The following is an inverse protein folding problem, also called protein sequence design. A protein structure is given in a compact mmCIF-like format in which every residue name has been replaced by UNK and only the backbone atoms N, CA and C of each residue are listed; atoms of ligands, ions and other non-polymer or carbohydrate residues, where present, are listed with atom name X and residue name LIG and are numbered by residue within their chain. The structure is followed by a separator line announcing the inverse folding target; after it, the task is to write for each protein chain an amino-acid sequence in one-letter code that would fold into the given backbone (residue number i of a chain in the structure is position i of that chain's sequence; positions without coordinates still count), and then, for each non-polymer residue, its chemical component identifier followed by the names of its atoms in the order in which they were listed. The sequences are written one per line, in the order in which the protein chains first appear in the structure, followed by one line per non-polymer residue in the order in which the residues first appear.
data_IF_111059021847
#
_entry.id   IF_111059021847
#
_cell.length_a   1.000
_cell.length_b   1.000
_cell.length_c   1.000
_cell.angle_alpha   90.00
_cell.angle_beta   90.00
_cell.angle_gamma   90.00
#
_symmetry.space_group_name_H-M   'P 1'
#
loop_
_entity.id
_entity.type
_entity.pdbx_description
1 polymer ?
#
# COMPACT_ATOMS: atom_id res chain seq x y z
N UNK A 1 -13.72 -7.23 14.53
CA UNK A 1 -13.87 -6.26 13.16
C UNK A 1 -13.96 -7.87 12.17
N UNK A 2 -12.31 -8.20 12.24
CA UNK A 2 -12.42 -9.48 11.12
C UNK A 2 -11.49 -11.09 11.65
N UNK A 3 -11.54 -10.87 13.57
CA UNK A 3 -12.05 -12.51 13.98
C UNK A 3 -10.76 -13.38 13.62
N UNK A 4 -9.89 -12.15 13.21
CA UNK A 4 -8.91 -13.42 12.72
C UNK A 4 -8.23 -14.64 13.14
N UNK A 5 -8.48 -14.33 14.88
CA UNK A 5 -7.97 -15.28 15.64
C UNK A 5 -9.11 -16.93 15.80
N UNK A 6 -10.34 -16.32 15.34
CA UNK A 6 -11.43 -17.23 15.85
C UNK A 6 -11.22 -19.15 14.73
N UNK A 7 -10.62 -19.66 15.70
CA UNK A 7 -10.75 -20.89 15.37
C UNK A 7 -11.72 -21.42 15.12
N UNK A 8 -12.92 -21.34 14.89
CA UNK A 8 -14.23 -21.24 14.43
C UNK A 8 -14.73 -21.70 13.31
N UNK A 9 -13.40 -20.25 12.25
CA UNK A 9 -13.78 -20.68 10.76
C UNK A 9 -13.36 -21.62 10.12
N UNK A 10 -12.26 -22.42 10.64
CA UNK A 10 -12.48 -23.74 10.02
C UNK A 10 -13.31 -24.49 9.52
N UNK A 11 -14.27 -24.37 10.56
CA UNK A 11 -15.19 -25.16 10.81
C UNK A 11 -16.48 -24.79 9.01
N UNK A 12 -16.02 -23.58 8.61
CA UNK A 12 -17.28 -23.34 7.83
C UNK A 12 -16.47 -23.43 6.37
N UNK A 13 -16.78 -23.88 5.29
CA UNK A 13 -16.74 -23.89 3.95
C UNK A 13 -16.06 -22.54 3.37
N UNK A 14 -15.63 -22.68 2.46
CA UNK A 14 -14.64 -21.45 2.01
C UNK A 14 -14.60 -20.50 2.73
N UNK A 15 -13.94 -20.81 4.34
CA UNK A 15 -13.30 -20.18 5.48
C UNK A 15 -12.15 -20.66 5.35
N UNK A 16 -11.67 -21.24 4.64
CA UNK A 16 -10.08 -22.41 5.06
C UNK A 16 -9.23 -21.17 5.06
N UNK A 17 -8.94 -19.96 4.33
CA UNK A 17 -7.78 -19.34 4.50
C UNK A 17 -7.45 -18.21 5.84
N UNK A 18 -9.11 -18.04 6.51
CA UNK A 18 -9.39 -18.08 8.05
C UNK A 18 -9.06 -18.67 9.10
N UNK A 19 -8.89 -20.18 9.11
CA UNK A 19 -9.12 -21.24 9.76
C UNK A 19 -7.41 -21.13 9.66
N UNK A 20 -6.78 -21.22 8.23
CA UNK A 20 -5.32 -21.09 8.46
C UNK A 20 -4.62 -19.34 9.25
N UNK A 21 -5.24 -18.40 8.68
CA UNK A 21 -4.23 -17.34 10.09
C UNK A 21 -4.80 -17.70 11.40
N UNK A 22 -5.67 -18.06 11.94
CA UNK A 22 -5.89 -18.28 12.98
C UNK A 22 -5.03 -19.52 13.73
N UNK A 23 -4.76 -20.42 13.44
CA UNK A 23 -3.69 -21.42 13.38
C UNK A 23 -2.39 -20.40 13.51
N UNK A 24 -2.14 -19.40 12.44
CA UNK A 24 -0.58 -18.85 12.10
C UNK A 24 -0.53 -17.88 13.37
N UNK A 25 -1.49 -17.26 13.82
CA UNK A 25 -1.43 -16.53 15.35
C UNK A 25 -1.73 -17.29 16.09
N UNK A 26 -2.15 -18.18 15.95
CA UNK A 26 -1.62 -19.19 17.69
C UNK A 26 -0.52 -19.36 17.82
N UNK A 27 0.28 -19.58 16.55
CA UNK A 27 1.55 -20.40 16.84
C UNK A 27 2.42 -19.01 16.83
N UNK A 28 2.49 -17.92 16.23
CA UNK A 28 3.34 -16.63 15.94
C UNK A 28 2.91 -15.78 17.18
N UNK A 29 1.91 -15.80 17.69
CA UNK A 29 1.47 -14.46 18.33
C UNK A 29 0.87 -13.32 17.77
N UNK A 30 0.21 -12.49 18.69
CA UNK A 30 -0.70 -11.34 17.92
C UNK A 30 0.08 -10.99 17.41
N UNK A 31 1.98 -10.46 18.35
CA UNK A 31 2.43 -9.30 17.33
C UNK A 31 3.22 -9.46 16.34
N UNK A 32 3.46 -11.27 16.20
CA UNK A 32 4.01 -11.55 15.05
C UNK A 32 3.12 -11.41 13.73
N UNK A 33 1.71 -11.68 14.20
CA UNK A 33 0.87 -11.46 13.19
C UNK A 33 0.38 -9.46 12.81
N UNK A 34 0.91 -8.95 13.62
CA UNK A 34 0.75 -7.39 13.10
C UNK A 34 1.26 -6.68 12.67
N UNK A 35 3.00 -8.10 12.93
CA UNK A 35 4.16 -7.18 11.89
C UNK A 35 3.88 -7.83 10.43
N UNK A 36 3.34 -8.62 10.27
CA UNK A 36 3.13 -9.44 8.65
C UNK A 36 2.05 -9.12 8.08
N UNK A 37 1.25 -7.95 8.67
CA UNK A 37 0.35 -7.15 8.03
C UNK A 37 0.88 -5.67 7.60
N UNK A 38 1.77 -5.49 8.38
CA UNK A 38 2.46 -4.02 8.28
C UNK A 38 3.99 -4.75 7.32
N UNK A 39 4.09 -5.63 7.20
CA UNK A 39 5.32 -6.04 6.13
C UNK A 39 4.72 -6.22 4.61
N UNK A 40 3.00 -6.18 4.57
CA UNK A 40 2.44 -6.16 3.48
C UNK A 40 2.35 -5.29 2.78
N UNK A 41 2.37 -4.17 3.83
CA UNK A 41 2.45 -2.51 3.94
C UNK A 41 3.90 -1.81 2.60
N UNK A 42 3.68 -0.84 2.01
CA UNK A 42 4.58 0.44 1.94
C UNK A 42 4.91 0.69 2.91
N UNK A 43 6.00 0.54 3.72
CA UNK A 43 6.53 1.26 5.00
C UNK A 43 8.47 1.23 5.06
N UNK A 44 8.68 2.38 5.65
CA UNK A 44 10.26 2.02 5.65
C UNK A 44 10.92 3.44 5.28
N UNK A 45 12.13 4.07 5.07
CA UNK A 45 12.89 4.73 5.04
C UNK A 45 12.08 5.39 3.50
N UNK A 46 12.33 6.79 3.57
CA UNK A 46 11.60 7.79 2.71
C UNK A 46 11.90 6.69 1.06
N UNK A 47 13.28 6.65 1.43
CA UNK A 47 14.31 5.81 -0.22
C UNK A 47 13.36 4.85 -0.41
N UNK A 48 13.36 3.66 0.54
CA UNK A 48 12.57 2.54 0.57
C UNK A 48 11.31 2.21 -0.19
N UNK A 49 10.53 3.49 0.53
CA UNK A 49 9.18 3.81 0.08
C UNK A 49 8.91 4.28 -1.41
N UNK A 50 9.93 4.50 -1.60
CA UNK A 50 9.66 5.46 -3.24
C UNK A 50 10.52 4.59 -4.07
N UNK A 51 11.25 3.42 -3.38
CA UNK A 51 11.72 2.34 -4.32
C UNK A 51 10.94 0.79 -4.72
N UNK A 52 9.80 1.10 -3.24
CA UNK A 52 8.61 0.11 -3.84
C UNK A 52 7.68 0.80 -4.36
N UNK A 53 6.58 2.20 -4.15
CA UNK A 53 6.18 2.41 -5.45
C UNK A 53 6.35 2.84 -6.73
N UNK A 54 7.86 2.69 -6.57
CA UNK A 54 8.33 2.94 -8.25
C UNK A 54 8.38 1.20 -8.76
N UNK A 55 8.57 0.39 -7.79
CA UNK A 55 8.32 -1.03 -8.71
C UNK A 55 7.13 -1.62 -8.75
N UNK A 56 6.23 -0.95 -8.49
CA UNK A 56 4.39 -1.50 -8.57
C UNK A 56 4.28 -0.23 -10.06
N UNK A 57 4.58 0.70 -10.02
CA UNK A 57 4.85 1.71 -11.21
C UNK A 57 5.09 0.65 -12.80
N UNK A 58 6.56 0.16 -12.46
CA UNK A 58 6.92 -0.47 -13.67
C UNK A 58 6.07 -1.95 -13.53
N UNK A 59 5.68 -2.33 -12.42
CA UNK A 59 5.36 -3.71 -12.97
C UNK A 59 3.81 -3.60 -13.25
N UNK A 60 2.93 -3.11 -13.48
CA UNK A 60 1.27 -2.61 -13.49
C UNK A 60 1.44 -1.42 -14.46
N UNK A 61 2.34 -0.93 -14.76
CA UNK A 61 2.59 0.53 -15.92
C UNK A 61 1.22 1.71 -15.22
N UNK A 62 1.25 1.90 -14.16
CA UNK A 62 0.54 2.77 -13.48
C UNK A 62 1.05 4.34 -13.80
N UNK A 63 -0.48 4.99 -14.37
CA UNK A 63 -0.36 6.23 -14.57
C UNK A 63 -0.61 7.30 -13.31
N UNK A 64 -0.92 6.54 -12.47
CA UNK A 64 -0.85 7.59 -11.07
C UNK A 64 -0.70 6.31 -9.63
N UNK A 65 -0.28 7.37 -8.39
CA UNK A 65 -0.30 6.66 -7.05
C UNK A 65 -1.49 7.12 -6.26
N UNK A 66 -2.66 6.52 -5.71
CA UNK A 66 -2.83 6.96 -3.98
C UNK A 66 -2.39 6.47 -3.33
N UNK A 67 -1.33 7.15 -2.27
CA UNK A 67 -1.45 7.00 -1.10
C UNK A 67 -2.04 7.81 0.05
N UNK A 68 -2.17 6.72 1.01
CA UNK A 68 -2.76 7.02 2.01
C UNK A 68 -1.81 7.34 3.81
N UNK A 69 -1.30 9.02 3.71
CA UNK A 69 -0.87 9.04 4.62
C UNK A 69 -1.36 8.90 6.45
N UNK A 70 -2.25 8.41 6.53
CA UNK A 70 -2.75 8.21 7.93
C UNK A 70 -3.56 6.74 7.93
N UNK A 71 -3.07 5.99 8.85
CA UNK A 71 -3.88 4.61 8.69
C UNK A 71 -3.69 4.57 10.41
N UNK A 72 -4.58 3.25 10.56
CA UNK A 72 -5.09 2.78 12.19
C UNK A 72 -5.46 3.77 12.90
N UNK A 73 -4.57 3.51 13.78
CA UNK A 73 -4.81 4.53 15.48
C UNK A 73 -3.58 5.36 15.50
N UNK A 74 -3.36 5.82 13.78
CA UNK A 74 -2.11 7.07 14.60
C UNK A 74 -2.78 8.15 14.98
N UNK A 75 -2.18 9.06 15.60
CA UNK A 75 -2.38 10.52 16.37
C UNK A 75 -1.79 11.46 15.08
N UNK A 76 -3.22 12.56 15.48
CA UNK A 76 -2.69 13.45 14.36
C UNK A 76 -1.70 14.39 14.08
N UNK A 77 -0.50 14.45 15.21
CA UNK A 77 0.90 14.50 15.10
C UNK A 77 1.83 13.82 14.27
N UNK A 78 1.50 12.00 14.44
CA UNK A 78 2.28 10.84 13.54
C UNK A 78 1.71 11.25 12.18
N UNK A 79 0.35 11.88 11.71
CA UNK A 79 -0.16 11.81 10.10
C UNK A 79 0.85 12.77 9.63
N UNK A 80 0.64 14.15 10.33
CA UNK A 80 1.04 15.28 9.92
C UNK A 80 2.69 15.34 9.46
N UNK A 81 3.08 14.46 10.39
CA UNK A 81 4.66 14.49 10.05
C UNK A 81 5.41 13.29 9.45
N UNK A 82 4.01 12.22 9.16
CA UNK A 82 4.32 11.36 7.55
C UNK A 82 4.01 11.58 6.14
N UNK A 83 2.68 12.88 6.31
CA UNK A 83 2.23 13.60 5.20
C UNK A 83 3.75 14.76 4.90
N UNK A 84 4.39 14.73 5.42
CA UNK A 84 5.54 15.85 5.39
C UNK A 84 6.79 15.61 4.74
N UNK A 85 6.90 13.86 5.60
CA UNK A 85 8.09 13.20 4.92
C UNK A 85 7.50 12.35 3.26
N UNK A 86 6.63 11.96 3.44
CA UNK A 86 6.39 11.69 2.05
C UNK A 86 6.53 12.99 0.96
N UNK A 87 5.79 14.11 0.94
CA UNK A 87 5.52 15.12 0.16
C UNK A 87 7.00 15.86 -0.12
N UNK A 88 7.99 15.71 1.14
CA UNK A 88 9.25 16.20 0.87
C UNK A 88 9.99 15.44 0.11
N UNK A 89 10.44 13.97 0.03
CA UNK A 89 11.35 13.01 -0.14
C UNK A 89 11.03 12.21 -0.91
N UNK A 90 9.69 11.30 -0.52
CA UNK A 90 8.94 10.25 -2.08
C UNK A 90 8.36 11.14 -2.85
N UNK A 91 7.12 12.27 -2.97
CA UNK A 91 6.51 12.47 -4.44
C UNK A 91 7.16 13.41 -5.31
N UNK A 92 8.66 13.78 -5.00
CA UNK A 92 9.48 14.30 -6.29
C UNK A 92 10.02 13.38 -6.71
N UNK A 93 10.54 12.44 -6.18
CA UNK A 93 10.92 11.11 -7.18
C UNK A 93 9.89 10.51 -7.80
N UNK A 94 9.01 10.26 -7.66
CA UNK A 94 7.47 9.71 -7.78
C UNK A 94 7.17 10.53 -9.68
N UNK A 95 7.10 11.78 -9.13
CA UNK A 95 6.89 12.90 -10.12
C UNK A 95 7.68 13.17 -11.14
N UNK A 96 9.27 12.61 -10.98
CA UNK A 96 10.07 12.70 -12.06
C UNK A 96 10.35 11.59 -12.89
N UNK A 97 9.28 10.25 -12.81
CA UNK A 97 8.93 9.40 -13.68
C UNK A 97 7.78 10.15 -14.69
N UNK A 98 7.85 10.11 -16.04
CA UNK A 98 7.26 9.98 -17.38
C UNK A 98 6.32 8.73 -17.02
N UNK A 99 5.02 8.87 -17.02
CA UNK A 99 4.43 7.63 -17.21
C UNK A 99 3.28 7.42 -18.59
N UNK A 100 4.29 8.76 -19.46
CA UNK A 100 3.16 8.69 -20.63
C UNK A 100 2.35 9.61 -20.38
N UNK A 101 2.09 10.79 -19.35
CA UNK A 101 0.91 11.69 -19.56
C UNK A 101 0.11 12.02 -18.54
N UNK A 102 -0.80 12.79 -18.23
CA UNK A 102 -1.79 12.64 -17.41
C UNK A 102 -2.79 11.80 -17.02
N UNK A 103 -3.13 11.35 -16.08
CA UNK A 103 -4.85 10.64 -15.47
C UNK A 103 -5.93 11.45 -15.92
N UNK A 104 -6.37 10.69 -16.64
CA UNK A 104 -7.66 11.44 -17.66
C UNK A 104 -7.51 11.76 -19.19
N UNK A 105 -6.77 12.28 -19.25
CA UNK A 105 -5.99 12.71 -20.61
C UNK A 105 -6.16 11.88 -21.56
N UNK A 106 -7.21 11.86 -22.78
CA UNK A 106 -7.43 11.06 -23.92
C UNK A 106 -6.24 11.05 -24.56
N UNK A 107 -5.48 10.07 -24.90
CA UNK A 107 -4.11 9.77 -25.74
C UNK A 107 -4.72 10.19 -26.88
N UNK A 108 -4.95 10.77 -28.33
CA UNK A 108 -5.68 10.77 -29.41
C UNK A 108 -6.40 12.11 -29.47
N UNK A 109 -5.94 13.24 -29.59
CA UNK A 109 -6.13 14.15 -30.90
C UNK A 109 -5.32 14.99 -31.54
N UNK A 110 -4.94 14.57 -32.08
CA UNK A 110 -3.17 15.07 -33.20
C UNK A 110 -4.04 16.48 -32.98
N UNK A 111 -3.31 17.36 -32.46
CA UNK A 111 -3.75 18.91 -32.67
C UNK A 111 -2.17 19.67 -33.41
N UNK A 112 -1.91 18.57 -34.54
CA UNK A 112 -0.82 19.06 -35.31
C UNK A 112 -1.31 18.43 -36.56
N UNK A 113 -2.04 18.40 -37.56
CA UNK A 113 -2.39 18.52 -39.09
C UNK A 113 -3.39 19.25 -39.22
N UNK A 114 -3.38 20.60 -39.80
CA UNK A 114 -3.54 21.29 -40.74
C UNK A 114 -2.92 23.08 -40.53
#
# INVERSE_FOLDING_TARGET
HYEFDNVGFEKIEGYEYYGNLARNIEKHGVDGFANFLADLQVWGTPDQVAEKLMSYVDRIDAGGIAIVPSYGGMSREVADKNFDLITEHVLPVLKAKDVGGDLGVQYGVNAAAV
#
